data_IF_333371432216
#
_entry.id   IF_333371432216
#
_cell.length_a   1.000
_cell.length_b   1.000
_cell.length_c   1.000
_cell.angle_alpha   90.00
_cell.angle_beta   90.00
_cell.angle_gamma   90.00
#
_symmetry.space_group_name_H-M   'P 1'
#
loop_
_entity.id
_entity.type
_entity.pdbx_description
1 polymer ?
#
# COMPACT_ATOMS: atom_id res chain seq x y z
N UNK A 1 -9.53 -0.99 38.84
CA UNK A 1 -10.15 -1.49 37.63
C UNK A 1 -10.76 -0.74 36.69
N UNK A 2 -10.76 -0.36 35.73
CA UNK A 2 -11.66 0.51 34.98
C UNK A 2 -11.45 -0.14 33.43
N UNK A 3 -12.17 -0.56 32.72
CA UNK A 3 -11.95 -0.73 31.63
C UNK A 3 -12.02 0.23 30.37
N UNK A 4 -10.45 0.88 30.34
CA UNK A 4 -10.85 1.61 28.91
C UNK A 4 -10.48 1.12 27.62
N UNK A 5 -11.92 0.89 27.49
CA UNK A 5 -12.24 1.01 25.75
C UNK A 5 -11.69 0.79 24.63
N UNK A 6 -10.90 -1.15 24.43
CA UNK A 6 -10.73 -1.09 22.99
C UNK A 6 -11.82 -0.71 22.02
N UNK A 7 -11.77 0.32 21.38
CA UNK A 7 -12.60 0.56 20.24
C UNK A 7 -12.40 1.71 19.53
N UNK A 8 -11.08 2.51 19.33
CA UNK A 8 -11.39 3.65 18.24
C UNK A 8 -9.95 3.65 17.44
N UNK A 9 -9.46 2.75 17.27
CA UNK A 9 -8.16 2.32 16.33
C UNK A 9 -8.56 1.46 15.30
N UNK A 10 -9.61 0.69 15.48
CA UNK A 10 -9.72 -0.34 14.08
C UNK A 10 -11.04 -0.23 13.23
N UNK A 11 -11.46 1.64 13.24
CA UNK A 11 -12.55 2.07 12.54
C UNK A 11 -12.03 2.43 11.57
N UNK A 12 -10.86 2.56 11.00
CA UNK A 12 -10.40 3.13 9.63
C UNK A 12 -9.64 1.97 8.68
N UNK A 13 -10.00 0.85 9.42
CA UNK A 13 -9.37 -0.56 8.39
C UNK A 13 -10.72 -1.18 7.83
N UNK A 14 -12.07 -0.52 7.86
CA UNK A 14 -12.73 -0.91 7.06
C UNK A 14 -12.98 -0.75 5.64
N UNK A 15 -12.70 0.03 5.04
CA UNK A 15 -12.42 0.17 3.79
C UNK A 15 -11.15 -0.28 2.72
N UNK A 16 -10.69 -1.04 3.17
CA UNK A 16 -9.80 -2.09 2.79
C UNK A 16 -10.50 -3.04 1.67
N UNK A 17 -11.61 -3.62 1.98
CA UNK A 17 -12.23 -4.93 1.42
C UNK A 17 -13.37 -4.94 1.50
N UNK A 18 -15.00 -4.64 2.58
CA UNK A 18 -15.83 -4.79 2.01
C UNK A 18 -16.99 -3.54 1.79
N UNK A 19 -17.32 -3.69 -0.04
CA UNK A 19 -18.13 -2.90 -0.59
C UNK A 19 -18.87 -1.89 0.50
N UNK A 20 -18.39 -0.57 0.80
CA UNK A 20 -19.53 0.13 1.91
C UNK A 20 -20.41 1.35 0.39
N UNK A 21 -21.08 1.09 -0.34
CA UNK A 21 -21.42 2.14 -0.93
C UNK A 21 -21.04 3.46 -0.05
N UNK A 22 -20.72 4.00 0.08
CA UNK A 22 -20.54 5.45 0.20
C UNK A 22 -18.89 6.06 -0.47
N UNK A 23 -19.55 6.98 -1.65
CA UNK A 23 -18.83 7.57 -2.57
C UNK A 23 -17.94 8.63 -1.69
N UNK A 24 -17.00 8.94 -1.58
CA UNK A 24 -15.55 9.86 -1.51
C UNK A 24 -17.20 11.49 -1.48
N UNK A 25 -18.14 11.57 -2.23
CA UNK A 25 -18.76 12.51 -2.23
C UNK A 25 -20.09 13.27 -0.83
N UNK A 26 -19.67 12.46 0.36
CA UNK A 26 -20.49 12.64 1.22
C UNK A 26 -19.75 13.23 1.93
N UNK A 27 -18.28 14.05 1.97
CA UNK A 27 -17.55 14.98 2.65
C UNK A 27 -18.06 16.02 2.22
N UNK A 28 -18.57 17.18 2.63
CA UNK A 28 -19.38 18.67 2.09
C UNK A 28 -17.91 19.30 1.85
N UNK A 29 -17.71 19.75 0.59
CA UNK A 29 -16.75 20.90 0.14
C UNK A 29 -15.28 20.65 -0.11
N UNK A 30 -14.46 19.39 -0.07
CA UNK A 30 -13.26 19.62 -0.90
C UNK A 30 -12.56 20.08 -1.83
N UNK A 31 -12.30 20.81 -2.23
CA UNK A 31 -11.97 22.02 -3.65
C UNK A 31 -11.53 20.73 -4.38
N UNK A 32 -12.05 21.24 -6.06
CA UNK A 32 -12.01 20.46 -7.46
C UNK A 32 -9.96 20.43 -7.34
N UNK A 33 -9.63 21.09 -6.75
CA UNK A 33 -7.84 20.93 -6.85
C UNK A 33 -7.48 19.69 -5.83
N UNK A 34 -7.95 19.41 -4.83
CA UNK A 34 -7.56 18.68 -3.83
C UNK A 34 -8.25 17.30 -4.40
N UNK A 35 -9.32 16.94 -5.14
CA UNK A 35 -9.88 15.90 -5.92
C UNK A 35 -9.07 15.06 -6.45
N UNK A 36 -8.05 16.05 -7.44
CA UNK A 36 -7.13 15.30 -8.26
C UNK A 36 -5.86 14.10 -7.21
N UNK A 37 -5.31 14.73 -6.68
CA UNK A 37 -4.44 14.44 -5.61
C UNK A 37 -4.70 13.16 -5.08
N UNK A 38 -6.16 13.26 -4.33
CA UNK A 38 -6.84 12.07 -3.33
C UNK A 38 -7.67 10.80 -4.01
N UNK A 39 -7.77 11.67 -5.34
CA UNK A 39 -8.51 10.53 -6.32
C UNK A 39 -7.24 9.96 -7.44
N UNK A 40 -6.17 10.59 -7.60
CA UNK A 40 -5.09 9.33 -8.05
C UNK A 40 -4.69 8.52 -7.04
N UNK A 41 -3.97 8.87 -5.73
CA UNK A 41 -4.09 8.30 -4.92
C UNK A 41 -5.16 6.47 -4.11
N UNK A 42 -6.28 7.66 -4.58
CA UNK A 42 -7.76 6.27 -3.97
C UNK A 42 -7.47 5.42 -4.88
N UNK A 43 -7.51 5.60 -6.13
CA UNK A 43 -6.84 4.99 -7.51
C UNK A 43 -5.64 4.06 -7.23
N UNK A 44 -4.81 4.27 -6.75
CA UNK A 44 -3.59 3.26 -6.24
C UNK A 44 -4.24 2.18 -5.68
N UNK A 45 -4.90 2.36 -4.09
CA UNK A 45 -5.42 1.64 -3.54
C UNK A 45 -6.58 0.84 -4.35
N UNK A 46 -6.70 0.91 -5.10
CA UNK A 46 -7.89 -0.37 -6.33
C UNK A 46 -6.92 -1.28 -6.51
N UNK A 47 -5.48 -0.94 -7.03
CA UNK A 47 -4.43 -1.95 -7.65
C UNK A 47 -4.28 -2.63 -6.77
N UNK A 48 -4.02 -2.29 -5.00
CA UNK A 48 -3.83 -2.92 -3.95
C UNK A 48 -5.19 -3.69 -3.68
N UNK A 49 -6.11 -3.57 -4.03
CA UNK A 49 -7.15 -4.56 -3.64
C UNK A 49 -7.57 -5.18 -4.35
N UNK A 50 -7.25 -5.26 -5.88
CA UNK A 50 -7.21 -6.71 -6.82
C UNK A 50 -6.18 -7.16 -6.62
N UNK A 51 -5.07 -6.88 -6.41
CA UNK A 51 -4.18 -7.83 -5.89
C UNK A 51 -4.19 -8.65 -4.95
N UNK A 52 -4.98 -8.12 -4.04
CA UNK A 52 -5.29 -8.75 -2.70
C UNK A 52 -5.98 -9.73 -2.76
N UNK A 53 -7.39 -9.54 -3.47
CA UNK A 53 -8.04 -10.38 -3.50
C UNK A 53 -7.73 -11.91 -4.56
N UNK A 54 -6.95 -11.29 -5.63
CA UNK A 54 -5.99 -12.81 -6.05
C UNK A 54 -5.21 -13.17 -5.26
N UNK A 55 -4.60 -12.90 -4.39
CA UNK A 55 -3.45 -13.74 -3.98
C UNK A 55 -3.88 -13.99 -2.26
N UNK A 56 -4.58 -13.86 -1.80
CA UNK A 56 -5.14 -13.80 -0.49
C UNK A 56 -7.09 -13.84 -0.19
N UNK A 57 -7.50 -13.52 -1.55
CA UNK A 57 -9.12 -14.01 -1.11
C UNK A 57 -9.44 -15.14 -0.46
N UNK A 58 -8.86 -15.97 -0.83
CA UNK A 58 -9.40 -17.05 0.18
C UNK A 58 -8.78 -17.32 1.95
N UNK A 59 -8.27 -16.23 2.03
CA UNK A 59 -7.60 -15.83 3.50
C UNK A 59 -8.70 -15.54 4.30
N UNK A 60 -8.58 -15.49 5.77
CA UNK A 60 -9.42 -14.96 7.04
C UNK A 60 -9.50 -13.19 6.60
N UNK A 61 -10.43 -11.98 6.73
CA UNK A 61 -10.52 -11.08 6.76
C UNK A 61 -9.34 -10.23 7.20
N UNK A 62 -8.29 -10.70 8.14
CA UNK A 62 -7.68 -10.08 8.83
C UNK A 62 -5.98 -10.49 7.98
N UNK A 63 -5.99 -11.14 7.55
CA UNK A 63 -4.83 -11.35 6.53
C UNK A 63 -4.98 -10.82 5.27
N UNK A 64 -6.24 -10.97 4.64
CA UNK A 64 -7.01 -10.00 3.36
C UNK A 64 -6.39 -8.85 3.61
N UNK A 65 -6.67 -7.98 4.99
CA UNK A 65 -6.39 -6.57 5.33
C UNK A 65 -4.34 -6.56 5.12
N UNK A 66 -4.22 -7.25 6.34
CA UNK A 66 -2.55 -7.11 6.17
C UNK A 66 -2.23 -7.57 4.62
N UNK A 67 -2.79 -7.96 4.01
CA UNK A 67 -1.80 -8.32 2.59
C UNK A 67 -2.29 -7.04 1.63
N UNK A 68 -3.18 -6.41 1.96
CA UNK A 68 -3.96 -4.68 1.15
C UNK A 68 -3.07 -3.76 1.71
N UNK A 69 -2.83 -4.20 2.89
CA UNK A 69 -1.87 -3.27 3.39
C UNK A 69 -0.39 -3.05 3.14
N UNK A 70 0.24 -3.90 2.72
CA UNK A 70 1.35 -4.22 2.24
C UNK A 70 1.65 -3.80 0.45
N UNK A 71 0.04 -4.39 -0.18
CA UNK A 71 -0.22 -3.93 -1.93
C UNK A 71 -0.26 -2.66 -1.78
N UNK A 72 -0.65 -1.90 -1.04
CA UNK A 72 -1.02 -0.47 -0.65
C UNK A 72 0.38 0.10 -1.11
N UNK A 73 1.70 -0.41 -0.19
CA UNK A 73 2.92 -0.13 -0.24
C UNK A 73 3.76 0.08 -1.24
N UNK A 74 3.38 -1.14 -1.95
CA UNK A 74 4.23 -1.82 -3.08
C UNK A 74 3.40 -0.79 -4.47
N UNK A 75 2.18 -0.68 -3.92
CA UNK A 75 1.62 -0.22 -5.53
C UNK A 75 1.64 1.70 -5.09
N UNK A 76 1.97 2.22 -4.49
CA UNK A 76 2.75 3.57 -3.65
C UNK A 76 4.08 3.52 -3.94
N UNK A 77 5.27 2.89 -4.00
CA UNK A 77 6.39 2.17 -4.29
C UNK A 77 6.25 2.46 -6.32
N UNK A 78 5.69 1.90 -6.54
CA UNK A 78 5.52 1.66 -8.30
C UNK A 78 5.03 3.28 -8.49
N UNK A 79 4.19 3.95 -7.93
CA UNK A 79 3.54 5.33 -7.98
C UNK A 79 5.15 6.18 -8.23
N UNK A 80 5.88 6.10 -7.44
CA UNK A 80 6.90 6.96 -6.97
C UNK A 80 8.12 6.59 -8.49
N UNK A 81 7.97 5.40 -9.61
CA UNK A 81 8.70 5.26 -10.36
C UNK A 81 8.02 6.00 -11.83
N UNK A 82 6.98 6.43 -11.73
CA UNK A 82 5.97 6.83 -12.52
C UNK A 82 6.85 8.42 -12.97
N UNK A 83 7.74 9.04 -11.62
CA UNK A 83 8.25 10.03 -11.82
C UNK A 83 9.88 9.94 -12.41
N UNK A 84 10.32 10.35 -13.70
CA UNK A 84 11.26 10.29 -14.56
C UNK A 84 12.82 10.05 -13.72
N UNK A 85 12.44 11.31 -12.94
CA UNK A 85 13.78 11.50 -12.03
C UNK A 85 14.02 10.72 -11.13
N UNK A 86 13.22 9.71 -10.40
CA UNK A 86 13.06 8.71 -9.49
C UNK A 86 13.28 7.70 -10.45
N UNK A 87 12.75 7.77 -11.65
CA UNK A 87 13.03 6.23 -12.21
C UNK A 87 14.52 6.03 -12.68
N UNK A 88 14.88 7.04 -13.42
CA UNK A 88 16.24 7.54 -13.79
C UNK A 88 17.41 7.24 -12.55
N UNK A 89 17.27 7.48 -11.37
CA UNK A 89 17.94 7.73 -9.97
C UNK A 89 18.13 6.14 -9.11
N UNK A 90 16.37 5.46 -10.03
CA UNK A 90 16.57 3.91 -9.47
C UNK A 90 17.25 3.03 -10.14
N UNK A 91 17.24 3.54 -12.02
CA UNK A 91 18.00 2.88 -12.99
C UNK A 91 19.21 2.88 -12.72
N UNK A 92 19.80 4.13 -12.18
CA UNK A 92 21.38 4.34 -12.18
C UNK A 92 21.88 3.53 -10.73
N UNK A 93 21.10 3.27 -9.78
CA UNK A 93 21.70 2.56 -8.81
C UNK A 93 21.90 3.61 -8.28
N UNK A 94 21.57 5.21 -8.15
CA UNK A 94 21.76 6.12 -7.31
C UNK A 94 20.80 6.31 -6.34
N UNK A 95 19.47 5.62 -6.30
CA UNK A 95 18.46 5.70 -5.15
C UNK A 95 18.07 4.72 -5.27
N UNK A 96 17.70 4.06 -3.71
CA UNK A 96 17.02 2.81 -3.88
C UNK A 96 15.78 3.07 -2.61
N UNK A 97 14.21 2.47 -2.98
CA UNK A 97 13.56 2.37 -3.15
C UNK A 97 13.01 1.35 -1.85
N UNK A 98 12.50 1.78 -0.61
CA UNK A 98 12.22 0.71 0.18
C UNK A 98 10.66 0.70 0.60
N UNK A 99 9.83 -0.17 1.01
CA UNK A 99 8.59 -0.58 1.88
C UNK A 99 8.88 -0.90 3.10
N UNK A 100 8.10 -0.47 4.32
CA UNK A 100 8.32 -0.59 5.54
C UNK A 100 7.01 -0.89 5.82
N UNK A 101 6.49 -1.81 6.52
CA UNK A 101 4.71 -2.56 7.28
C UNK A 101 5.53 -2.37 8.81
N UNK A 102 4.74 -2.22 9.94
CA UNK A 102 4.78 -2.26 10.99
C UNK A 102 3.77 -2.50 11.49
N UNK A 103 3.53 -3.35 12.34
CA UNK A 103 2.82 -4.37 13.06
C UNK A 103 2.65 -4.25 14.43
N UNK A 104 1.63 -3.38 14.88
CA UNK A 104 1.55 -2.95 16.16
C UNK A 104 1.26 -3.30 17.33
N UNK A 105 0.45 -4.65 17.16
CA UNK A 105 0.07 -5.92 17.87
C UNK A 105 1.59 -6.89 18.47
N UNK A 106 2.07 -7.08 17.38
CA UNK A 106 3.37 -7.91 17.74
C UNK A 106 4.71 -7.19 17.62
N UNK A 107 4.67 -5.49 17.75
CA UNK A 107 5.68 -5.03 17.69
C UNK A 107 6.95 -5.13 16.60
N UNK A 108 6.49 -5.45 15.28
CA UNK A 108 7.16 -5.82 14.51
C UNK A 108 7.14 -5.37 13.47
N UNK A 109 8.89 -4.74 13.08
CA UNK A 109 8.93 -4.04 11.46
C UNK A 109 9.40 -5.32 10.17
N UNK A 110 8.39 -4.88 9.06
CA UNK A 110 8.80 -5.90 8.30
C UNK A 110 9.56 -4.23 7.02
N UNK A 111 10.34 -4.93 6.99
CA UNK A 111 10.98 -3.96 5.56
C UNK A 111 11.43 -4.86 4.47
N UNK A 112 11.52 -3.85 3.12
CA UNK A 112 11.90 -4.81 1.76
C UNK A 112 12.15 -3.17 1.12
N UNK A 113 13.06 -4.02 -0.07
CA UNK A 113 13.83 -2.76 -0.88
C UNK A 113 12.73 -3.45 -2.43
N UNK A 114 12.69 -2.36 -3.12
CA UNK A 114 12.16 -2.71 -4.64
C UNK A 114 14.10 -2.23 -5.51
N UNK A 115 14.05 -3.26 -6.03
CA UNK A 115 14.91 -3.13 -7.22
C UNK A 115 14.46 -3.44 -8.69
N UNK A 116 15.36 -2.16 -9.60
CA UNK A 116 14.73 -2.81 -10.87
C UNK A 116 15.14 -3.69 -11.45
N UNK A 117 14.60 -4.53 -12.94
CA UNK A 117 15.64 -5.47 -13.11
C UNK A 117 15.41 -4.85 -14.64
N UNK A 118 17.03 -4.85 -15.32
CA UNK A 118 16.86 -4.36 -16.50
C UNK A 118 16.35 -5.90 -17.64
N UNK A 119 15.95 -5.63 -18.82
CA UNK A 119 16.04 -6.11 -19.78
C UNK A 119 15.03 -7.54 -19.77
N UNK A 120 13.94 -7.36 -19.06
CA UNK A 120 12.19 -7.91 -19.38
C UNK A 120 11.33 -7.71 -19.93
N UNK A 121 11.48 -7.95 -21.61
CA UNK A 121 10.08 -7.92 -21.80
C UNK A 121 9.09 -8.88 -22.14
N UNK A 122 8.17 -7.92 -21.28
CA UNK A 122 6.75 -8.72 -20.85
C UNK A 122 6.81 -9.31 -19.28
N UNK A 123 7.63 -8.83 -18.75
CA UNK A 123 7.58 -9.37 -17.15
C UNK A 123 7.55 -7.65 -16.26
N UNK A 124 7.16 -8.23 -14.93
CA UNK A 124 7.28 -6.91 -14.18
C UNK A 124 8.72 -6.03 -13.96
N UNK A 125 8.86 -4.74 -14.41
CA UNK A 125 10.27 -4.24 -14.70
C UNK A 125 11.11 -3.66 -13.19
N UNK A 126 10.56 -4.47 -11.98
CA UNK A 126 10.44 -4.41 -10.32
C UNK A 126 10.28 -5.79 -9.96
N UNK A 127 11.31 -5.98 -8.69
CA UNK A 127 11.32 -6.93 -8.03
C UNK A 127 11.14 -6.39 -6.29
N UNK A 128 10.98 -7.26 -5.31
CA UNK A 128 11.30 -7.18 -3.90
C UNK A 128 12.62 -7.84 -3.59
N UNK A 129 13.22 -7.17 -3.09
CA UNK A 129 14.44 -7.81 -2.56
C UNK A 129 14.90 -7.92 -1.15
N UNK A 130 15.42 -8.15 -0.09
CA UNK A 130 16.05 -8.03 0.87
C UNK A 130 15.04 -7.79 2.09
N UNK A 131 14.35 -8.26 1.89
CA UNK A 131 13.02 -8.59 3.16
C UNK A 131 13.32 -9.27 3.98
N UNK A 132 13.45 -8.48 5.29
CA UNK A 132 13.78 -8.28 6.52
C UNK A 132 12.85 -7.74 7.80
N UNK A 133 12.69 -8.62 8.74
CA UNK A 133 11.53 -8.56 9.69
C UNK A 133 12.50 -8.20 11.36
N UNK A 134 12.19 -7.41 11.76
CA UNK A 134 12.77 -6.84 12.66
C UNK A 134 11.44 -7.08 14.25
N UNK A 135 12.18 -7.13 15.41
CA UNK A 135 11.26 -7.94 16.33
C UNK A 135 11.81 -7.16 17.88
#
# INVERSE_FOLDING_TARGET
>A
MSKLSKSRAARDGRECISGGSQPLWWYPSINEYEKSFIRDWVSIRKRARLSTEAAAGNLNFELQCRHCEKESINSSLLNLLTYPWIEKRVNEGTLNLHGGYYNFVDCTFEKWTLVYRQGLEGGSKYAIKNRSTWS
#
